data_IF_176772320059
#
_entry.id   IF_176772320059
#
_cell.length_a   1.000
_cell.length_b   1.000
_cell.length_c   1.000
_cell.angle_alpha   90.00
_cell.angle_beta   90.00
_cell.angle_gamma   90.00
#
_symmetry.space_group_name_H-M   'P 1'
#
loop_
_entity.id
_entity.type
_entity.pdbx_description
1 polymer ?
#
# COMPACT_ATOMS: atom_id res chain seq x y z
N UNK A 1 8.49 2.41 -24.58
CA UNK A 1 8.42 1.07 -24.23
C UNK A 1 9.63 1.12 -23.56
N UNK A 2 9.98 0.85 -22.07
CA UNK A 2 11.52 1.07 -21.27
C UNK A 2 10.65 -0.80 -21.01
N UNK A 3 12.25 -1.28 -21.52
CA UNK A 3 11.62 -2.89 -21.47
C UNK A 3 11.46 -3.33 -19.63
N UNK A 4 10.77 -4.23 -19.15
CA UNK A 4 10.54 -4.90 -18.41
C UNK A 4 11.59 -5.09 -17.29
N UNK A 5 13.26 -5.24 -18.25
CA UNK A 5 14.25 -5.47 -17.37
C UNK A 5 14.79 -4.10 -16.81
N UNK A 6 14.38 -3.48 -17.28
CA UNK A 6 14.80 -1.66 -17.11
C UNK A 6 14.42 -1.32 -15.83
N UNK A 7 13.02 -1.30 -15.44
CA UNK A 7 12.65 -0.88 -14.36
C UNK A 7 12.89 -1.76 -12.72
N UNK A 8 12.76 -3.37 -13.25
CA UNK A 8 13.40 -4.03 -12.37
C UNK A 8 14.86 -3.43 -11.66
N UNK A 9 15.67 -3.43 -12.55
CA UNK A 9 17.20 -2.87 -11.95
C UNK A 9 17.00 -1.65 -11.35
N UNK A 10 15.83 -0.79 -11.84
CA UNK A 10 16.05 0.42 -10.69
C UNK A 10 15.32 0.47 -9.42
N UNK A 11 14.61 -0.41 -9.91
CA UNK A 11 14.02 -0.35 -7.96
C UNK A 11 14.96 -1.02 -7.27
N UNK A 12 16.03 -2.24 -7.51
CA UNK A 12 16.68 -2.69 -6.99
C UNK A 12 17.93 -2.04 -6.56
N UNK A 13 17.86 -0.94 -7.23
CA UNK A 13 19.56 0.01 -6.50
C UNK A 13 19.35 0.83 -6.31
N UNK A 14 17.63 1.55 -5.75
CA UNK A 14 17.40 3.01 -5.03
C UNK A 14 16.56 2.24 -3.58
N UNK A 15 16.11 1.63 -3.44
CA UNK A 15 15.31 0.95 -2.07
C UNK A 15 15.87 0.67 -0.82
N UNK A 16 17.20 0.43 -0.93
CA UNK A 16 18.34 -0.42 0.07
C UNK A 16 18.82 0.30 1.59
N UNK A 17 17.79 0.44 2.42
CA UNK A 17 17.97 0.38 4.03
C UNK A 17 16.76 -0.52 4.47
N UNK A 18 17.52 -1.85 4.89
CA UNK A 18 16.58 -2.23 6.07
C UNK A 18 16.53 -2.31 7.31
N UNK A 19 15.53 -1.40 7.99
CA UNK A 19 15.21 -1.60 8.99
C UNK A 19 15.59 -2.37 10.34
N UNK A 20 16.28 -2.95 11.08
CA UNK A 20 16.55 -4.20 12.15
C UNK A 20 15.07 -4.65 12.79
N UNK A 21 15.42 -5.74 12.33
CA UNK A 21 13.79 -6.23 13.08
C UNK A 21 13.59 -6.25 14.44
N UNK A 22 12.28 -6.19 15.26
CA UNK A 22 12.30 -6.09 16.80
C UNK A 22 13.16 -7.43 17.54
N UNK A 23 13.47 -7.48 18.41
CA UNK A 23 13.84 -8.60 19.51
C UNK A 23 13.01 -9.20 19.65
N UNK A 24 12.86 -10.86 19.57
CA UNK A 24 11.82 -11.65 20.28
C UNK A 24 11.55 -11.69 21.92
N UNK A 25 10.55 -11.29 22.69
CA UNK A 25 10.21 -10.95 23.72
C UNK A 25 9.76 -12.26 24.03
N UNK A 26 9.94 -13.28 25.12
CA UNK A 26 9.24 -14.54 25.61
C UNK A 26 8.20 -14.61 26.07
N UNK A 27 7.10 -15.13 25.82
CA UNK A 27 6.69 -16.59 27.05
C UNK A 27 5.16 -17.78 26.69
N UNK A 28 5.65 -18.72 25.84
CA UNK A 28 4.84 -19.82 26.83
C UNK A 28 3.30 -19.81 26.77
N UNK A 29 3.51 -21.00 25.68
CA UNK A 29 2.33 -22.17 25.57
C UNK A 29 0.51 -21.99 26.23
N UNK A 30 -0.28 -22.39 25.47
CA UNK A 30 -0.76 -23.64 25.80
C UNK A 30 -1.38 -25.09 24.60
N UNK A 31 -0.81 -25.89 24.70
CA UNK A 31 -0.93 -27.31 23.58
C UNK A 31 -2.90 -27.80 24.14
N UNK A 32 -3.35 -27.83 23.04
CA UNK A 32 -5.06 -29.00 23.19
C UNK A 32 -4.41 -29.45 21.41
N UNK A 33 -4.66 -30.68 21.39
CA UNK A 33 -4.29 -32.10 20.37
C UNK A 33 -5.99 -32.36 19.86
N UNK A 34 -5.79 -33.47 19.08
CA UNK A 34 -6.81 -33.85 18.15
C UNK A 34 -7.07 -33.05 16.73
N UNK A 35 -7.65 -34.15 15.91
CA UNK A 35 -7.43 -35.53 15.49
C UNK A 35 -7.73 -35.13 13.72
N UNK A 36 -7.53 -36.35 12.62
CA UNK A 36 -7.32 -36.87 11.67
C UNK A 36 -8.77 -37.17 10.79
N UNK A 37 -8.91 -36.81 9.60
CA UNK A 37 -9.58 -38.17 8.97
C UNK A 37 -9.24 -37.10 7.21
N UNK A 38 -8.56 -38.34 6.03
CA UNK A 38 -8.79 -38.08 4.98
C UNK A 38 -9.95 -38.22 3.95
N UNK A 39 -10.61 -37.77 2.91
CA UNK A 39 -10.60 -38.73 1.48
C UNK A 39 -10.46 -37.55 0.44
N UNK A 40 -10.29 -37.61 -0.74
CA UNK A 40 -10.59 -36.96 -1.87
C UNK A 40 -11.78 -37.91 -2.76
N UNK A 41 -11.78 -36.85 -3.47
CA UNK A 41 -12.48 -37.44 -5.14
C UNK A 41 -12.77 -36.10 -5.72
N UNK A 42 -12.70 -36.09 -6.70
CA UNK A 42 -12.42 -35.17 -8.33
C UNK A 42 -13.91 -35.14 -9.45
N UNK A 43 -14.76 -34.56 -9.04
CA UNK A 43 -15.53 -34.03 -10.45
C UNK A 43 -15.78 -32.97 -11.05
N UNK A 44 -15.34 -33.06 -12.52
CA UNK A 44 -15.39 -32.28 -13.76
C UNK A 44 -16.81 -31.40 -14.32
N UNK A 45 -16.27 -30.85 -15.18
CA UNK A 45 -17.78 -29.64 -15.83
C UNK A 45 -18.63 -29.12 -14.84
N UNK A 46 -19.16 -27.74 -15.90
CA UNK A 46 -19.16 -27.68 -17.35
C UNK A 46 -18.96 -26.02 -17.69
N UNK A 47 -18.47 -25.42 -18.79
CA UNK A 47 -18.63 -24.45 -19.17
C UNK A 47 -19.94 -23.79 -19.56
N UNK A 48 -19.56 -22.47 -18.91
CA UNK A 48 -20.88 -21.43 -19.72
C UNK A 48 -20.08 -20.03 -19.98
N UNK A 49 -19.64 -20.10 -21.80
CA UNK A 49 -18.93 -19.31 -22.09
C UNK A 49 -20.41 -17.93 -22.40
N UNK A 50 -19.75 -16.68 -20.95
CA UNK A 50 -21.06 -15.45 -21.46
C UNK A 50 -20.11 -14.72 -22.25
N UNK A 51 -21.21 -14.59 -23.64
CA UNK A 51 -20.61 -13.51 -24.49
C UNK A 51 -20.73 -12.10 -24.02
N UNK A 52 -19.93 -11.64 -23.68
CA UNK A 52 -19.49 -10.12 -23.51
C UNK A 52 -19.30 -9.58 -24.84
N UNK A 53 -20.39 -8.75 -25.32
CA UNK A 53 -20.29 -7.67 -26.55
C UNK A 53 -18.68 -6.47 -26.58
N UNK A 54 -18.52 -5.58 -27.29
CA UNK A 54 -17.39 -5.14 -27.56
C UNK A 54 -17.15 -4.44 -26.21
N UNK A 55 -16.74 -4.57 -24.73
CA UNK A 55 -16.36 -3.77 -23.49
C UNK A 55 -15.12 -3.05 -24.13
N UNK A 56 -15.26 -2.03 -23.91
CA UNK A 56 -14.10 -0.81 -24.04
C UNK A 56 -13.36 -1.03 -22.74
N UNK A 57 -12.36 -1.85 -23.14
CA UNK A 57 -11.12 -3.17 -22.06
C UNK A 57 -10.54 -1.03 -21.73
N UNK A 58 -11.32 -0.66 -20.17
CA UNK A 58 -10.66 0.48 -19.49
C UNK A 58 -9.47 0.16 -19.06
N UNK A 59 -7.98 0.83 -19.57
CA UNK A 59 -6.86 0.66 -19.17
C UNK A 59 -6.67 1.23 -17.60
N UNK A 60 -6.49 0.48 -16.84
CA UNK A 60 -6.42 0.89 -15.32
C UNK A 60 -4.96 1.41 -15.47
N UNK A 61 -5.30 2.83 -15.32
CA UNK A 61 -3.24 3.26 -15.22
C UNK A 61 -3.00 3.75 -13.58
N UNK A 62 -1.81 2.97 -12.92
CA UNK A 62 -1.87 3.02 -11.82
C UNK A 62 0.06 3.72 -11.40
N UNK A 63 0.27 4.67 -10.59
CA UNK A 63 1.16 4.61 -9.96
C UNK A 63 1.78 4.11 -8.70
N UNK A 64 3.01 4.12 -8.99
CA UNK A 64 4.17 3.30 -8.22
C UNK A 64 4.17 5.05 -7.43
N UNK A 65 4.18 5.01 -5.81
CA UNK A 65 4.54 6.07 -5.15
C UNK A 65 5.95 5.15 -4.52
N UNK A 66 7.01 6.99 -4.48
CA UNK A 66 8.41 6.53 -3.92
C UNK A 66 8.52 5.99 -2.78
N UNK A 67 8.07 6.43 -2.01
CA UNK A 67 8.24 6.25 -0.35
C UNK A 67 7.49 4.75 0.17
N UNK A 68 8.38 4.14 1.01
CA UNK A 68 8.01 3.12 1.96
C UNK A 68 7.03 3.74 3.26
N UNK A 69 5.85 2.86 2.96
CA UNK A 69 5.16 2.87 4.16
C UNK A 69 4.93 2.07 5.17
N UNK A 70 4.54 2.40 6.42
CA UNK A 70 4.10 1.44 7.60
C UNK A 70 3.09 1.85 7.79
N UNK A 71 2.07 0.64 8.53
CA UNK A 71 0.68 0.16 9.59
C UNK A 71 0.81 0.02 10.61
N UNK A 72 0.57 1.08 11.37
CA UNK A 72 0.36 1.11 12.57
C UNK A 72 -0.94 0.56 13.28
N UNK A 73 -1.20 0.23 14.12
CA UNK A 73 -2.25 0.17 15.06
C UNK A 73 -1.94 -0.17 17.21
N UNK A 74 -2.90 0.35 17.14
CA UNK A 74 -3.06 1.17 18.39
C UNK A 74 -4.36 0.95 19.44
N UNK A 75 -4.11 0.12 20.70
CA UNK A 75 -5.77 -0.26 20.76
C UNK A 75 -6.47 1.28 21.85
N UNK A 76 -7.82 1.81 21.48
CA UNK A 76 -8.77 2.93 21.65
C UNK A 76 -8.61 3.19 23.15
N UNK A 77 -7.67 2.06 24.11
CA UNK A 77 -7.66 2.70 25.58
C UNK A 77 -6.41 2.95 25.39
N UNK A 78 -5.38 3.31 24.66
CA UNK A 78 -4.09 3.53 25.24
C UNK A 78 -4.32 5.13 24.72
N UNK A 79 -5.02 6.44 25.35
CA UNK A 79 -5.21 7.84 25.61
C UNK A 79 -3.99 8.29 25.45
N UNK A 80 -2.79 7.93 26.41
CA UNK A 80 -1.16 8.76 26.26
C UNK A 80 -1.09 8.81 24.72
N UNK A 81 -0.40 7.36 24.37
CA UNK A 81 0.13 7.87 22.92
C UNK A 81 -0.60 7.63 21.80
N UNK A 82 -2.31 7.74 21.59
CA UNK A 82 -2.87 8.27 20.64
C UNK A 82 -2.88 9.95 20.74
N UNK A 83 -2.94 10.35 21.79
CA UNK A 83 -2.99 12.35 22.35
C UNK A 83 -1.22 12.31 21.73
N UNK A 84 -0.37 11.95 21.93
CA UNK A 84 0.95 12.18 21.37
C UNK A 84 0.93 12.31 19.77
N UNK A 85 0.16 11.13 19.30
CA UNK A 85 0.46 10.40 18.29
C UNK A 85 -0.52 11.76 17.30
N UNK A 86 -1.65 12.10 17.94
CA UNK A 86 -2.64 13.09 17.57
C UNK A 86 -1.70 14.27 17.30
N UNK A 87 -0.93 15.08 18.56
CA UNK A 87 0.04 15.86 18.79
C UNK A 87 1.41 16.11 17.80
N UNK A 88 1.42 14.69 17.28
CA UNK A 88 2.96 14.87 16.46
C UNK A 88 2.49 15.47 15.13
N UNK A 89 0.83 14.62 15.06
CA UNK A 89 0.46 14.31 13.55
C UNK A 89 -0.23 15.96 12.93
N UNK A 90 -0.75 16.25 13.82
CA UNK A 90 -2.02 17.22 13.84
C UNK A 90 -0.94 18.40 13.24
N UNK A 91 0.38 19.02 13.82
CA UNK A 91 1.74 19.66 13.19
C UNK A 91 1.57 19.53 11.72
N UNK A 92 1.91 18.32 11.32
CA UNK A 92 2.46 17.98 10.11
C UNK A 92 1.70 18.23 9.34
N UNK A 93 -0.61 17.75 9.82
CA UNK A 93 -1.65 17.98 8.68
C UNK A 93 -1.60 19.00 8.90
N UNK A 94 -1.44 20.39 9.55
CA UNK A 94 -1.98 21.66 9.50
C UNK A 94 -0.86 22.80 8.88
N UNK A 95 0.66 22.62 8.93
CA UNK A 95 1.51 23.09 8.55
C UNK A 95 2.24 22.57 7.71
N UNK A 96 2.20 21.59 7.23
CA UNK A 96 2.98 21.10 5.95
C UNK A 96 2.13 20.18 4.95
N UNK A 97 2.34 20.66 3.59
CA UNK A 97 2.10 19.72 2.67
C UNK A 97 2.08 18.56 2.50
N UNK A 98 1.16 17.33 3.01
CA UNK A 98 2.03 16.23 3.00
C UNK A 98 2.85 15.36 1.63
N UNK A 99 3.97 15.08 1.64
CA UNK A 99 4.58 14.74 0.28
C UNK A 99 3.96 13.47 -0.29
N UNK A 100 3.31 12.72 0.74
CA UNK A 100 2.74 11.10 0.57
C UNK A 100 1.38 11.01 1.14
N UNK A 101 0.04 10.14 0.56
CA UNK A 101 -1.07 10.02 1.06
C UNK A 101 -0.77 9.61 2.48
N UNK A 102 -1.57 10.17 3.59
CA UNK A 102 -1.71 9.37 5.00
C UNK A 102 -3.24 8.73 5.43
N UNK A 103 -3.19 7.86 5.63
CA UNK A 103 -4.46 7.11 5.85
C UNK A 103 -4.78 6.98 7.44
N UNK A 104 -5.51 7.55 8.08
CA UNK A 104 -6.32 7.56 9.42
C UNK A 104 -7.88 6.78 9.70
N UNK A 105 -7.65 5.14 10.34
CA UNK A 105 -8.62 4.84 10.59
C UNK A 105 -9.00 4.51 12.16
N UNK A 106 -10.62 5.19 12.71
CA UNK A 106 -11.26 4.87 14.02
C UNK A 106 -11.82 4.57 13.98
N UNK A 107 -11.95 2.56 14.54
CA UNK A 107 -12.95 2.04 14.89
C UNK A 107 -12.79 1.99 16.36
N UNK A 108 -14.14 0.66 16.60
CA UNK A 108 -14.34 1.12 18.58
C UNK A 108 -13.48 -0.36 18.61
N UNK A 109 -12.21 -0.94 18.05
CA UNK A 109 -11.47 -1.88 18.39
C UNK A 109 -9.82 -1.32 18.37
N UNK A 110 -9.64 -0.30 17.35
CA UNK A 110 -8.51 0.19 17.21
C UNK A 110 -7.99 1.63 16.24
N UNK A 111 -7.08 2.02 16.53
CA UNK A 111 -6.57 3.27 15.96
C UNK A 111 -5.64 2.80 14.55
N UNK A 112 -6.03 2.73 13.46
CA UNK A 112 -4.55 2.26 12.59
C UNK A 112 -4.45 3.74 11.90
N UNK A 113 -3.25 3.87 11.63
CA UNK A 113 -2.53 4.56 10.33
C UNK A 113 -1.55 4.25 9.90
N UNK A 114 -1.58 4.13 8.59
CA UNK A 114 -1.04 4.49 7.19
C UNK A 114 0.21 5.89 7.12
N UNK A 115 0.93 5.77 7.21
CA UNK A 115 1.98 6.63 6.60
C UNK A 115 3.17 6.83 5.97
N UNK A 116 4.49 7.47 5.35
CA UNK A 116 5.64 6.86 5.08
C UNK A 116 6.28 6.41 6.27
N UNK A 117 7.59 5.98 5.77
CA UNK A 117 8.30 5.40 7.19
C UNK A 117 8.84 6.85 7.96
N UNK A 118 9.45 7.73 7.04
CA UNK A 118 9.49 8.78 7.58
C UNK A 118 8.56 9.82 8.65
N UNK A 119 7.63 9.81 7.83
CA UNK A 119 5.91 10.57 8.85
C UNK A 119 5.85 9.57 10.04
N UNK A 120 6.36 8.20 10.22
CA UNK A 120 6.43 7.51 11.43
C UNK A 120 7.60 7.94 12.65
N UNK A 121 8.75 8.44 12.11
CA UNK A 121 9.55 8.52 12.95
C UNK A 121 8.96 9.22 14.56
N UNK A 122 9.51 8.24 15.74
CA UNK A 122 9.03 8.88 16.91
C UNK A 122 8.00 8.21 17.32
N UNK A 123 6.87 7.65 16.83
CA UNK A 123 5.75 6.76 17.18
C UNK A 123 6.84 5.86 18.39
N UNK A 124 6.07 5.81 19.28
CA UNK A 124 5.36 5.36 20.61
C UNK A 124 4.39 4.38 20.72
N UNK A 125 4.91 3.13 21.16
CA UNK A 125 3.26 2.24 21.58
C UNK A 125 2.82 1.31 20.13
N UNK A 126 1.90 0.98 20.32
CA UNK A 126 1.14 0.21 19.15
C UNK A 126 2.28 -1.18 18.67
N UNK A 127 1.31 -1.90 17.30
CA UNK A 127 2.13 -2.16 16.78
C UNK A 127 2.28 -1.72 15.25
N UNK A 128 3.45 -1.95 15.12
CA UNK A 128 3.78 -1.14 13.38
C UNK A 128 4.82 -2.35 12.68
N UNK A 129 3.73 -2.49 11.48
CA UNK A 129 4.63 -3.31 10.12
C UNK A 129 4.52 -2.14 9.36
N UNK A 130 6.24 -2.33 9.23
CA UNK A 130 6.41 -1.45 7.77
C UNK A 130 6.88 -2.27 6.24
N UNK A 131 7.61 -1.87 5.47
CA UNK A 131 7.40 -2.20 4.37
C UNK A 131 6.71 -2.44 3.66
N UNK A 132 5.97 -1.52 3.41
CA UNK A 132 5.20 -1.65 2.53
C UNK A 132 5.04 -0.60 1.17
N UNK A 133 4.85 -1.03 -0.22
CA UNK A 133 4.80 0.17 -1.02
C UNK A 133 3.29 0.01 -1.54
N UNK A 134 2.93 1.59 -2.14
CA UNK A 134 1.86 2.40 -1.96
C UNK A 134 1.63 2.16 -4.12
N UNK A 135 0.63 1.70 -4.59
CA UNK A 135 0.31 1.95 -5.54
C UNK A 135 -1.43 2.59 -5.93
N UNK A 136 -1.01 3.93 -6.42
CA UNK A 136 -2.49 5.00 -6.54
C UNK A 136 -2.62 4.64 -7.57
N UNK A 137 -3.98 4.19 -8.05
CA UNK A 137 -4.92 4.09 -8.98
C UNK A 137 -5.06 5.76 -9.65
N UNK A 138 -5.15 5.85 -11.14
CA UNK A 138 -5.08 7.08 -11.64
C UNK A 138 -6.97 7.30 -12.22
N UNK A 139 -6.94 8.34 -12.12
CA UNK A 139 -8.86 8.32 -12.64
C UNK A 139 -8.60 9.83 -13.80
N UNK A 140 -9.70 9.87 -14.33
CA UNK A 140 -11.03 9.99 -13.36
C UNK A 140 -11.59 8.76 -13.71
N UNK A 141 -11.35 7.98 -12.37
CA UNK A 141 -12.69 6.75 -12.28
C UNK A 141 -14.23 7.43 -12.32
N UNK A 142 -14.61 7.59 -12.91
CA UNK A 142 -16.28 7.67 -12.80
C UNK A 142 -16.99 6.80 -11.68
N UNK A 143 -17.61 7.52 -10.65
CA UNK A 143 -18.03 6.83 -9.79
C UNK A 143 -19.00 5.15 -9.51
N UNK A 144 -19.55 5.18 -10.78
CA UNK A 144 -20.11 3.90 -11.81
C UNK A 144 -19.07 3.03 -12.28
N UNK A 145 -17.71 3.14 -12.10
CA UNK A 145 -17.06 1.71 -12.18
C UNK A 145 -16.87 1.06 -11.40
N UNK A 146 -17.50 -0.18 -11.73
CA UNK A 146 -18.07 -1.28 -10.94
C UNK A 146 -16.69 -2.10 -10.64
N UNK A 147 -16.13 -2.66 -10.30
CA UNK A 147 -15.46 -4.49 -10.51
C UNK A 147 -13.85 -3.94 -10.14
N UNK A 148 -13.19 -2.83 -10.39
CA UNK A 148 -12.18 -2.02 -11.02
C UNK A 148 -11.19 -3.22 -8.96
N UNK A 149 -11.59 -2.87 -8.01
CA UNK A 149 -11.36 -3.51 -6.97
C UNK A 149 -11.20 -4.82 -6.96
N UNK A 150 -12.08 -5.78 -7.88
CA UNK A 150 -12.45 -6.81 -8.02
C UNK A 150 -11.30 -7.70 -8.58
N UNK A 151 -10.91 -6.68 -10.06
CA UNK A 151 -9.92 -7.86 -10.22
C UNK A 151 -8.47 -7.15 -9.73
N UNK A 152 -8.53 -5.74 -9.11
CA UNK A 152 -7.03 -5.85 -8.93
C UNK A 152 -6.90 -6.74 -7.54
N UNK A 153 -7.24 -6.98 -6.71
CA UNK A 153 -7.19 -8.05 -5.52
C UNK A 153 -7.23 -9.28 -6.42
N UNK A 154 -8.36 -10.33 -7.50
CA UNK A 154 -8.16 -10.99 -7.53
C UNK A 154 -6.95 -10.96 -8.48
N UNK A 155 -6.24 -10.65 -9.08
CA UNK A 155 -4.83 -10.42 -10.14
C UNK A 155 -3.72 -10.65 -8.78
N UNK A 156 -4.29 -9.63 -7.69
CA UNK A 156 -2.71 -9.87 -6.17
C UNK A 156 -2.91 -11.45 -6.04
N UNK A 157 -4.25 -11.35 -5.69
CA UNK A 157 -4.70 -13.21 -5.27
C UNK A 157 -4.25 -14.40 -5.97
N UNK A 158 -4.22 -14.25 -7.55
CA UNK A 158 -3.58 -14.92 -7.92
C UNK A 158 -1.94 -15.19 -7.93
N UNK A 159 -1.55 -14.47 -7.81
CA UNK A 159 0.00 -14.13 -7.65
C UNK A 159 0.67 -14.35 -6.14
N UNK A 160 -0.31 -14.54 -5.01
CA UNK A 160 0.12 -14.79 -3.34
C UNK A 160 0.10 -13.38 -2.81
N UNK A 161 -0.21 -12.68 -3.53
CA UNK A 161 0.58 -11.15 -2.86
C UNK A 161 -1.05 -10.90 -1.83
N UNK A 162 -0.53 -10.68 -0.69
CA UNK A 162 -1.35 -9.57 0.40
C UNK A 162 -2.00 -8.17 0.00
N UNK A 163 -2.65 -7.96 0.12
CA UNK A 163 -2.88 -6.39 -0.33
C UNK A 163 -3.60 -5.46 1.40
N UNK A 164 -3.20 -3.84 1.19
CA UNK A 164 -4.30 -3.08 1.83
C UNK A 164 -4.60 -2.43 1.05
N UNK A 165 -6.31 -1.94 0.96
CA UNK A 165 -6.65 -0.96 -0.25
C UNK A 165 -7.77 -0.17 0.90
N UNK A 166 -7.30 1.40 0.43
CA UNK A 166 -7.53 2.05 1.00
C UNK A 166 -8.34 3.14 -0.24
N UNK A 167 -9.59 3.61 -0.04
CA UNK A 167 -10.00 4.38 -0.96
C UNK A 167 -10.29 5.70 -0.67
N UNK A 168 -10.30 6.68 -1.31
CA UNK A 168 -10.77 8.33 -1.12
C UNK A 168 -11.83 8.51 -1.91
N UNK A 169 -11.82 10.08 -1.74
CA UNK A 169 -13.11 10.27 -2.90
C UNK A 169 -12.52 10.41 -4.53
N UNK A 170 -11.58 10.69 -4.48
CA UNK A 170 -11.26 10.38 -5.85
C UNK A 170 -10.44 9.63 -6.27
N UNK A 171 -10.10 8.63 -5.21
CA UNK A 171 -9.47 7.37 -5.97
C UNK A 171 -8.89 6.19 -4.98
N UNK A 172 -8.46 5.27 -5.42
CA UNK A 172 -7.97 4.18 -4.98
C UNK A 172 -6.85 3.94 -4.72
N UNK A 173 -6.29 3.44 -3.45
CA UNK A 173 -4.45 3.44 -3.97
C UNK A 173 -4.72 1.87 -2.55
N UNK A 174 -3.31 0.85 -3.28
CA UNK A 174 -3.90 -0.59 -3.38
C UNK A 174 -2.01 -0.41 -2.51
N UNK A 175 -1.78 -0.97 -1.24
CA UNK A 175 -0.57 -1.14 -0.61
C UNK A 175 -0.03 -3.16 -0.86
N UNK A 176 1.18 -3.18 -0.83
CA UNK A 176 1.69 -4.59 -0.90
C UNK A 176 2.84 -4.57 -0.13
N UNK A 177 3.30 -5.69 0.35
CA UNK A 177 4.80 -5.67 0.86
C UNK A 177 5.58 -5.29 -0.14
N UNK A 178 6.44 -4.47 0.03
CA UNK A 178 7.83 -4.00 -0.52
C UNK A 178 8.03 -5.39 -1.60
N UNK A 179 8.85 -5.98 -0.41
CA UNK A 179 9.46 -7.51 -1.05
C UNK A 179 8.43 -8.14 -2.14
N UNK A 180 7.50 -7.95 -2.75
CA UNK A 180 6.58 -8.12 -3.12
C UNK A 180 6.08 -7.25 -4.49
N UNK A 181 6.21 -6.06 -4.42
CA UNK A 181 6.45 -5.19 -5.37
C UNK A 181 6.11 -5.76 -6.85
N UNK A 182 7.63 -6.27 -7.04
CA UNK A 182 7.71 -6.42 -8.51
C UNK A 182 6.78 -7.71 -9.28
N UNK A 183 6.19 -8.92 -8.36
CA UNK A 183 5.28 -9.23 -8.95
C UNK A 183 4.29 -8.94 -9.25
N UNK A 184 3.88 -8.07 -7.84
CA UNK A 184 2.80 -6.91 -7.85
C UNK A 184 2.67 -6.28 -9.40
N UNK A 185 3.74 -5.65 -9.50
CA UNK A 185 3.84 -5.16 -11.04
C UNK A 185 3.57 -5.89 -12.14
N UNK A 186 3.70 -6.59 -12.37
CA UNK A 186 4.04 -8.31 -13.69
C UNK A 186 2.46 -8.45 -13.41
N UNK A 187 1.58 -9.31 -11.90
CA UNK A 187 0.26 -9.61 -12.16
C UNK A 187 -0.37 -8.33 -13.00
N UNK A 188 -0.12 -6.84 -12.38
CA UNK A 188 -0.82 -5.87 -12.62
C UNK A 188 -0.82 -5.88 -14.23
N UNK A 189 0.40 -5.92 -14.98
CA UNK A 189 0.61 -5.21 -16.46
C UNK A 189 0.03 -6.97 -17.07
N UNK A 190 0.23 -8.00 -16.59
CA UNK A 190 -0.83 -9.37 -17.38
C UNK A 190 -2.31 -8.73 -17.45
N UNK A 191 -2.99 -8.42 -16.50
CA UNK A 191 -4.25 -7.81 -16.37
C UNK A 191 -4.20 -6.65 -17.04
N UNK A 192 -3.14 -6.26 -17.93
CA UNK A 192 -3.41 -4.49 -18.71
C UNK A 192 -3.70 -3.74 -18.25
N UNK A 193 -3.11 -3.56 -16.98
CA UNK A 193 -3.08 -2.45 -16.23
C UNK A 193 -1.82 -1.84 -16.85
N UNK A 194 -1.15 -0.26 -16.78
CA UNK A 194 -0.52 0.51 -17.19
C UNK A 194 0.01 0.58 -15.65
N UNK A 195 1.38 0.96 -15.43
CA UNK A 195 1.99 1.09 -13.67
C UNK A 195 2.91 1.96 -13.97
N UNK A 196 2.80 3.30 -14.09
CA UNK A 196 4.48 4.38 -13.98
C UNK A 196 4.93 4.03 -12.72
N UNK A 197 6.27 4.62 -12.31
CA UNK A 197 6.64 4.41 -11.28
C UNK A 197 8.09 6.44 -11.39
N UNK A 198 6.92 6.87 -10.64
CA UNK A 198 7.18 7.69 -10.32
C UNK A 198 8.82 7.85 -9.38
N UNK A 199 9.70 8.37 -10.01
CA UNK A 199 10.99 8.94 -9.17
C UNK A 199 10.55 10.39 -7.96
N UNK A 200 11.15 10.18 -7.04
CA UNK A 200 11.46 11.67 -6.37
C UNK A 200 11.69 12.59 -7.52
N UNK A 201 11.01 13.54 -7.68
CA UNK A 201 11.59 14.68 -8.44
C UNK A 201 11.82 15.52 -7.50
N UNK A 202 13.22 15.89 -6.48
CA UNK A 202 13.91 16.36 -5.93
C UNK A 202 13.60 17.84 -5.88
N UNK A 203 12.94 18.26 -5.04
CA UNK A 203 12.67 19.88 -4.99
C UNK A 203 13.64 20.72 -5.08
N UNK A 204 14.52 21.05 -6.34
CA UNK A 204 15.31 21.76 -7.11
C UNK A 204 14.71 23.34 -6.77
N UNK A 205 15.55 23.27 -5.58
CA UNK A 205 15.74 25.16 -5.30
C UNK A 205 14.66 26.35 -5.65
N UNK A 206 13.94 26.78 -4.26
CA UNK A 206 13.12 28.08 -3.96
C UNK A 206 13.98 28.78 -4.87
N UNK A 207 12.91 29.83 -5.86
CA UNK A 207 13.60 30.99 -5.98
C UNK A 207 14.49 31.95 -5.62
N UNK A 208 15.71 32.41 -5.35
CA UNK A 208 16.50 33.36 -4.46
C UNK A 208 15.77 34.41 -4.76
N UNK A 209 15.03 35.45 -3.15
CA UNK A 209 14.74 36.29 -2.96
C UNK A 209 15.99 37.44 -3.36
N UNK A 210 15.58 38.01 -4.62
CA UNK A 210 16.81 39.10 -4.47
C UNK A 210 16.35 40.65 -3.74
N UNK A 211 16.12 40.29 -2.91
CA UNK A 211 15.98 41.44 -2.23
C UNK A 211 17.32 42.46 -2.26
N UNK A 212 17.33 43.85 -3.48
CA UNK A 212 18.25 44.43 -3.41
C UNK A 212 17.35 45.85 -2.62
N UNK A 213 18.81 46.24 -1.76
CA UNK A 213 18.47 47.58 -0.71
C UNK A 213 18.46 49.08 -1.60
N UNK A 214 17.42 49.76 -1.08
CA UNK A 214 17.87 51.14 -1.88
C UNK A 214 18.96 51.89 -1.49
#
# INVERSE_FOLDING_TARGET
MIEESSLISLLSSKRKSPIPAPSPSSSSTKKTKSSSSSSSSSSSSSSSASSSGPSTKHKIKMQLLPEIYVVGKWPPSDKKTLQALAMQNLAKFMFTNPKSPQFLAITPDEVSLICSEEDSEGWEGGEVDGGWSCFKVLGPMPFNLIGIMAKLSDCLAKAGISLLAQSTFETDYILVKDKSVKDAIVAFEEEGCIVDIIEDLGEDDAPGENCTPS
#
